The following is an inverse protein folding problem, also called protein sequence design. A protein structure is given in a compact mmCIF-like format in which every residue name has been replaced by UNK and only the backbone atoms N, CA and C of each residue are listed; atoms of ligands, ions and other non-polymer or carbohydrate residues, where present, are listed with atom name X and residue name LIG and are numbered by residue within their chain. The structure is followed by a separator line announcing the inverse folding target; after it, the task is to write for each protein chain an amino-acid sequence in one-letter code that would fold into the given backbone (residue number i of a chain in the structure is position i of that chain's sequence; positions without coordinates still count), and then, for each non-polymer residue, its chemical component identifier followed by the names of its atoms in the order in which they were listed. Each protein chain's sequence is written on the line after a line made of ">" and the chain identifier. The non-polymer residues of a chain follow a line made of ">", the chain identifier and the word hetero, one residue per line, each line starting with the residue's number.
data_IF_157779261241
#
_entry.id   IF_157779261241
#
_cell.length_a   1.000
_cell.length_b   1.000
_cell.length_c   1.000
_cell.angle_alpha   90.00
_cell.angle_beta   90.00
_cell.angle_gamma   90.00
#
_symmetry.space_group_name_H-M   'P 1'
#
loop_
_entity.id
_entity.type
_entity.pdbx_description
1 polymer ?
#
# COMPACT_ATOMS: atom_id res chain seq x y z
N UNK A 1 -64.40 -9.12 -20.35
CA UNK A 1 -64.47 -9.29 -19.11
C UNK A 1 -62.65 -8.95 -18.73
N UNK A 2 -62.69 -8.50 -18.10
CA UNK A 2 -61.25 -8.00 -16.83
C UNK A 2 -60.85 -8.70 -15.94
N UNK A 3 -59.16 -8.96 -16.26
CA UNK A 3 -58.68 -9.21 -15.14
C UNK A 3 -57.25 -8.99 -15.10
N UNK A 4 -57.24 -7.86 -14.41
CA UNK A 4 -55.90 -6.72 -13.58
C UNK A 4 -54.73 -7.94 -13.26
N UNK A 5 -54.26 -8.10 -13.59
CA UNK A 5 -52.87 -8.67 -12.86
C UNK A 5 -51.31 -7.72 -12.93
N UNK A 6 -51.71 -6.47 -11.76
CA UNK A 6 -50.33 -6.04 -11.04
C UNK A 6 -49.47 -6.95 -10.29
N UNK A 7 -48.28 -6.68 -11.19
CA UNK A 7 -46.94 -7.16 -10.01
C UNK A 7 -45.61 -6.18 -10.82
N UNK A 8 -44.74 -6.62 -9.65
CA UNK A 8 -44.40 -5.15 -8.95
C UNK A 8 -43.35 -4.20 -9.28
N UNK A 9 -42.77 -3.28 -8.89
CA UNK A 9 -41.63 -2.54 -9.24
C UNK A 9 -40.26 -2.63 -8.67
N UNK A 10 -39.86 -3.21 -9.47
CA UNK A 10 -37.99 -3.46 -9.69
C UNK A 10 -37.41 -3.08 -10.74
N UNK A 11 -37.00 -2.05 -11.17
CA UNK A 11 -36.22 -1.95 -12.24
C UNK A 11 -34.94 -2.01 -12.40
N UNK A 12 -35.38 -3.49 -13.52
CA UNK A 12 -33.89 -3.46 -14.36
C UNK A 12 -34.52 -4.66 -15.35
N UNK A 13 -35.73 -4.47 -16.35
CA UNK A 13 -35.79 -5.30 -17.04
C UNK A 13 -36.95 -4.43 -18.21
N UNK A 14 -36.42 -3.51 -18.50
CA UNK A 14 -36.89 -2.83 -19.87
C UNK A 14 -35.99 -2.77 -21.42
N UNK A 15 -35.85 -3.48 -21.85
CA UNK A 15 -36.05 -3.69 -23.70
C UNK A 15 -36.07 -5.10 -24.15
N UNK A 16 -37.29 -5.67 -23.20
CA UNK A 16 -37.95 -6.64 -24.17
C UNK A 16 -39.34 -6.51 -24.70
N UNK A 17 -39.59 -5.71 -24.30
CA UNK A 17 -41.11 -5.76 -24.32
C UNK A 17 -41.85 -4.59 -25.55
N UNK A 18 -41.03 -4.62 -26.89
CA UNK A 18 -41.61 -3.39 -27.65
C UNK A 18 -41.43 -4.24 -29.26
N UNK A 19 -42.09 -5.69 -28.89
CA UNK A 19 -42.60 -6.58 -30.34
C UNK A 19 -41.73 -6.64 -31.63
N UNK A 20 -40.33 -6.52 -31.38
CA UNK A 20 -39.32 -7.44 -32.57
C UNK A 20 -38.13 -7.38 -32.05
N UNK A 21 -37.62 -8.67 -31.90
CA UNK A 21 -36.18 -9.22 -31.77
C UNK A 21 -35.45 -8.89 -33.53
N UNK A 22 -35.01 -7.94 -33.38
CA UNK A 22 -34.55 -6.81 -34.51
C UNK A 22 -33.76 -8.14 -35.52
N UNK A 23 -34.59 -8.61 -36.21
CA UNK A 23 -34.66 -9.72 -37.04
C UNK A 23 -33.30 -9.61 -38.37
N UNK A 24 -32.75 -8.59 -38.44
CA UNK A 24 -31.85 -7.86 -39.61
C UNK A 24 -30.44 -7.47 -38.73
N UNK A 25 -29.24 -8.29 -39.44
CA UNK A 25 -27.93 -7.90 -38.96
C UNK A 25 -27.61 -6.03 -38.85
N UNK A 26 -27.92 -5.65 -39.53
CA UNK A 26 -27.90 -4.22 -39.57
C UNK A 26 -28.37 -3.48 -38.24
N UNK A 27 -29.34 -4.12 -37.58
CA UNK A 27 -30.25 -3.61 -36.10
C UNK A 27 -29.02 -4.21 -35.08
N UNK A 28 -28.45 -5.67 -35.26
CA UNK A 28 -27.44 -6.17 -34.10
C UNK A 28 -26.12 -5.61 -34.44
N UNK A 29 -25.93 -5.54 -35.28
CA UNK A 29 -24.69 -4.27 -35.56
C UNK A 29 -24.58 -2.51 -34.89
N UNK A 30 -25.74 -2.30 -34.94
CA UNK A 30 -26.31 -0.48 -34.11
C UNK A 30 -26.28 -1.01 -32.73
N UNK A 31 -26.37 -2.20 -32.32
CA UNK A 31 -26.98 -2.16 -31.24
C UNK A 31 -25.53 -2.31 -30.43
N UNK A 32 -24.56 -3.21 -31.03
CA UNK A 32 -23.10 -3.48 -30.51
C UNK A 32 -22.20 -2.54 -30.79
N UNK A 33 -22.80 -1.11 -32.08
CA UNK A 33 -21.83 -0.24 -31.86
C UNK A 33 -22.08 0.75 -30.85
N UNK A 34 -23.39 0.76 -30.63
CA UNK A 34 -23.89 2.02 -29.32
C UNK A 34 -23.34 1.63 -28.18
N UNK A 35 -23.33 0.52 -28.23
CA UNK A 35 -22.60 -0.61 -26.64
C UNK A 35 -20.94 -0.75 -26.70
N UNK A 36 -20.54 -0.44 -27.80
CA UNK A 36 -19.06 -0.53 -27.77
C UNK A 36 -18.18 1.23 -27.78
N UNK A 37 -18.88 1.58 -28.27
CA UNK A 37 -18.62 3.75 -29.24
C UNK A 37 -19.75 4.29 -28.63
N UNK A 38 -20.50 4.34 -28.27
CA UNK A 38 -21.38 4.72 -28.15
C UNK A 38 -23.10 5.42 -29.00
N UNK A 39 -21.79 5.21 -30.36
CA UNK A 39 -22.38 5.80 -31.36
C UNK A 39 -22.86 4.58 -32.51
N UNK A 40 -24.01 4.84 -33.23
CA UNK A 40 -24.27 3.61 -34.12
C UNK A 40 -23.76 3.24 -35.63
N UNK A 41 -22.90 4.15 -35.76
CA UNK A 41 -21.70 3.94 -36.83
C UNK A 41 -21.05 4.88 -36.78
N UNK A 42 -19.93 3.62 -36.34
CA UNK A 42 -18.32 4.32 -35.97
C UNK A 42 -17.62 4.91 -36.86
N UNK A 43 -16.81 6.13 -36.81
CA UNK A 43 -15.59 6.20 -37.88
C UNK A 43 -14.50 5.27 -37.35
N UNK A 44 -13.48 5.05 -38.11
CA UNK A 44 -12.14 4.72 -38.14
C UNK A 44 -11.57 4.88 -36.97
N UNK A 45 -11.89 6.10 -36.52
CA UNK A 45 -11.00 7.20 -35.17
C UNK A 45 -11.60 7.30 -34.26
N UNK A 46 -12.75 6.52 -33.83
CA UNK A 46 -13.78 7.00 -33.09
C UNK A 46 -13.00 5.56 -31.37
N UNK A 47 -13.00 6.21 -30.65
CA UNK A 47 -12.38 5.47 -29.00
C UNK A 47 -13.49 4.59 -28.84
N UNK A 48 -13.01 3.15 -28.19
CA UNK A 48 -13.69 2.09 -27.73
C UNK A 48 -13.52 2.43 -26.12
N UNK A 49 -15.01 3.59 -25.96
CA UNK A 49 -15.06 3.82 -24.63
C UNK A 49 -16.01 3.11 -23.41
N UNK A 50 -17.28 2.46 -23.97
CA UNK A 50 -17.92 1.90 -23.03
C UNK A 50 -18.24 0.29 -22.84
N UNK A 51 -17.27 -0.52 -24.25
CA UNK A 51 -17.80 -1.87 -23.60
C UNK A 51 -16.17 -2.66 -23.70
N UNK A 52 -16.15 -3.65 -23.42
CA UNK A 52 -15.10 -4.88 -23.80
C UNK A 52 -15.42 -5.91 -24.29
N UNK A 53 -14.70 -6.52 -24.95
CA UNK A 53 -14.56 -7.63 -26.30
C UNK A 53 -15.21 -8.89 -25.16
N UNK A 54 -15.20 -9.00 -24.03
CA UNK A 54 -15.83 -10.45 -23.66
C UNK A 54 -17.28 -9.82 -23.19
N UNK A 55 -17.62 -8.72 -22.82
CA UNK A 55 -18.80 -7.83 -22.55
C UNK A 55 -19.67 -7.90 -23.69
N UNK A 56 -18.93 -7.35 -24.97
CA UNK A 56 -19.83 -7.50 -26.30
C UNK A 56 -20.65 -9.43 -26.64
N UNK A 57 -18.83 -9.95 -26.21
CA UNK A 57 -19.39 -11.56 -26.76
C UNK A 57 -20.93 -12.15 -25.75
N UNK A 58 -20.34 -11.78 -24.64
CA UNK A 58 -21.91 -12.23 -23.39
C UNK A 58 -23.20 -11.40 -23.79
N UNK A 59 -23.40 -10.30 -23.92
CA UNK A 59 -24.59 -9.40 -25.17
C UNK A 59 -24.82 -10.63 -26.18
N UNK A 60 -23.71 -10.41 -27.18
CA UNK A 60 -24.24 -10.87 -28.19
C UNK A 60 -24.71 -13.11 -28.20
N UNK A 61 -23.83 -13.32 -26.97
CA UNK A 61 -24.44 -14.87 -27.00
C UNK A 61 -25.92 -14.67 -26.39
N UNK A 62 -25.89 -13.87 -25.62
CA UNK A 62 -27.65 -13.61 -24.84
C UNK A 62 -28.63 -13.52 -25.91
N UNK A 63 -28.23 -12.57 -26.86
CA UNK A 63 -29.57 -12.50 -28.21
C UNK A 63 -29.47 -13.55 -29.22
N UNK A 64 -28.48 -14.29 -29.11
CA UNK A 64 -28.39 -15.11 -29.73
C UNK A 64 -28.88 -16.64 -29.73
N UNK A 65 -29.80 -16.63 -28.03
CA UNK A 65 -29.93 -17.81 -27.53
C UNK A 65 -31.21 -17.50 -28.03
N UNK A 66 -31.93 -16.79 -27.82
CA UNK A 66 -33.73 -16.20 -28.45
C UNK A 66 -33.56 -16.20 -30.20
N UNK A 67 -32.72 -17.09 -31.18
CA UNK A 67 -33.12 -16.32 -32.06
C UNK A 67 -33.60 -17.54 -32.88
N UNK A 68 -34.66 -18.02 -33.67
CA UNK A 68 -34.91 -19.48 -34.28
C UNK A 68 -34.12 -19.65 -35.20
N UNK A 69 -33.24 -20.56 -35.11
CA UNK A 69 -32.19 -20.96 -36.16
C UNK A 69 -31.01 -20.62 -35.52
N UNK A 70 -30.43 -21.02 -34.33
CA UNK A 70 -29.38 -20.39 -33.48
C UNK A 70 -28.11 -21.05 -33.92
N UNK A 71 -27.80 -22.18 -34.72
CA UNK A 71 -26.97 -22.67 -35.28
C UNK A 71 -26.35 -21.88 -36.62
N UNK A 72 -27.29 -21.90 -37.47
CA UNK A 72 -27.48 -21.64 -38.60
C UNK A 72 -26.57 -20.50 -38.74
N UNK A 73 -25.84 -19.75 -39.98
CA UNK A 73 -24.82 -18.63 -40.31
C UNK A 73 -26.23 -17.69 -40.67
N UNK A 74 -25.63 -16.19 -40.55
CA UNK A 74 -25.99 -15.12 -41.55
C UNK A 74 -26.05 -15.26 -42.73
N UNK A 75 -27.45 -15.34 -44.04
CA UNK A 75 -27.25 -14.98 -45.43
C UNK A 75 -27.60 -13.55 -45.76
N UNK A 76 -26.49 -12.72 -45.55
CA UNK A 76 -26.78 -11.48 -46.14
C UNK A 76 -27.59 -11.21 -47.59
N UNK A 77 -27.78 -11.95 -48.62
CA UNK A 77 -28.51 -12.32 -49.49
C UNK A 77 -29.95 -12.70 -49.27
N UNK A 78 -30.11 -13.91 -48.50
CA UNK A 78 -31.29 -13.83 -48.75
C UNK A 78 -32.21 -13.05 -47.47
N UNK A 79 -31.23 -12.35 -46.73
CA UNK A 79 -31.57 -12.46 -44.98
C UNK A 79 -32.28 -12.89 -43.95
N UNK A 80 -31.51 -14.30 -44.45
CA UNK A 80 -32.03 -15.51 -43.61
C UNK A 80 -30.84 -16.25 -42.62
N UNK A 81 -31.19 -16.69 -41.52
CA UNK A 81 -30.70 -17.75 -40.89
C UNK A 81 -30.28 -16.83 -39.52
N UNK A 82 -29.91 -16.66 -38.51
CA UNK A 82 -29.09 -16.00 -37.15
C UNK A 82 -28.81 -14.67 -37.46
N UNK A 83 -29.39 -13.38 -36.88
CA UNK A 83 -28.35 -11.91 -37.48
C UNK A 83 -27.50 -11.69 -36.88
N UNK A 84 -26.87 -12.54 -35.24
CA UNK A 84 -25.78 -12.05 -34.88
C UNK A 84 -24.79 -13.32 -35.03
N UNK A 85 -24.83 -13.95 -35.93
CA UNK A 85 -23.65 -14.98 -37.04
C UNK A 85 -23.07 -13.97 -37.91
N UNK A 86 -24.14 -12.84 -38.38
CA UNK A 86 -23.51 -12.11 -39.67
C UNK A 86 -21.74 -11.62 -39.26
N UNK A 87 -21.12 -11.90 -40.45
CA UNK A 87 -20.10 -11.06 -40.45
C UNK A 87 -19.46 -9.86 -39.96
N UNK A 88 -20.19 -8.74 -40.38
CA UNK A 88 -20.70 -7.54 -39.93
C UNK A 88 -20.77 -7.37 -38.05
N UNK A 89 -21.41 -8.41 -37.90
CA UNK A 89 -21.73 -7.78 -35.92
C UNK A 89 -20.20 -8.73 -35.59
N UNK A 90 -19.52 -9.59 -36.42
CA UNK A 90 -18.40 -10.13 -35.77
C UNK A 90 -17.00 -9.11 -35.79
N UNK A 91 -17.21 -8.68 -36.90
CA UNK A 91 -16.87 -7.62 -37.20
C UNK A 91 -15.99 -6.98 -36.24
N UNK A 92 -17.05 -6.16 -35.45
CA UNK A 92 -17.03 -5.14 -34.08
C UNK A 92 -16.57 -5.70 -32.87
N UNK A 93 -16.64 -7.20 -32.80
CA UNK A 93 -15.72 -7.49 -31.59
C UNK A 93 -14.59 -8.30 -32.27
N UNK A 94 -14.44 -8.23 -33.14
CA UNK A 94 -12.45 -8.75 -33.71
C UNK A 94 -11.73 -7.02 -33.54
N UNK A 95 -12.66 -5.92 -34.05
CA UNK A 95 -12.34 -4.93 -34.11
C UNK A 95 -11.81 -4.09 -32.54
N UNK A 96 -12.71 -4.54 -31.79
CA UNK A 96 -12.35 -4.38 -30.54
C UNK A 96 -11.33 -5.11 -29.70
N UNK A 97 -11.43 -6.25 -30.29
CA UNK A 97 -10.40 -7.16 -29.87
C UNK A 97 -8.74 -6.78 -30.25
N UNK A 98 -8.27 -6.35 -31.32
CA UNK A 98 -7.18 -5.79 -32.13
C UNK A 98 -7.37 -4.54 -31.17
N UNK A 99 -7.76 -3.64 -30.82
CA UNK A 99 -7.66 -2.26 -30.18
C UNK A 99 -6.78 -2.69 -28.44
N UNK A 100 -7.75 -3.57 -28.30
CA UNK A 100 -7.29 -4.19 -26.64
C UNK A 100 -6.10 -4.27 -26.66
N UNK A 101 -5.87 -5.45 -27.48
CA UNK A 101 -4.27 -5.87 -27.34
C UNK A 101 -3.56 -5.18 -27.95
N UNK A 102 -3.45 -4.14 -28.87
CA UNK A 102 -2.62 -2.88 -29.35
C UNK A 102 -2.68 -1.70 -28.17
N UNK A 103 -3.53 -1.91 -27.22
CA UNK A 103 -3.42 -0.94 -26.37
C UNK A 103 -2.46 -1.63 -24.84
N UNK A 104 -2.69 -3.01 -24.72
CA UNK A 104 -1.88 -3.37 -24.09
C UNK A 104 -0.63 -3.55 -24.28
N UNK A 105 -0.27 -4.13 -25.55
CA UNK A 105 1.22 -4.11 -26.36
C UNK A 105 1.90 -2.93 -25.81
N UNK A 106 1.16 -1.45 -26.11
CA UNK A 106 2.15 -0.35 -26.19
C UNK A 106 2.34 -0.28 -24.91
N UNK A 107 1.70 -0.21 -23.79
CA UNK A 107 2.22 -0.30 -22.56
C UNK A 107 3.64 -1.32 -22.08
N UNK A 108 3.26 -2.57 -22.37
CA UNK A 108 3.79 -3.44 -22.44
C UNK A 108 5.63 -2.87 -22.82
N UNK A 109 5.67 -2.68 -23.97
CA UNK A 109 6.76 -2.24 -25.02
C UNK A 109 7.53 -1.25 -24.26
N UNK A 110 6.35 -0.04 -23.59
CA UNK A 110 7.25 0.97 -22.94
C UNK A 110 7.99 0.56 -21.56
N UNK A 111 7.12 -0.54 -20.51
CA UNK A 111 7.60 -0.91 -19.59
C UNK A 111 9.11 -1.70 -19.64
N UNK A 112 9.23 -2.84 -20.90
CA UNK A 112 10.21 -2.95 -21.18
C UNK A 112 11.73 -2.08 -21.62
N UNK A 113 11.41 -1.40 -22.33
CA UNK A 113 12.20 -0.30 -22.41
C UNK A 113 12.42 0.21 -21.67
N UNK A 114 11.95 0.61 -20.22
CA UNK A 114 12.31 1.35 -18.78
C UNK A 114 12.72 0.00 -18.30
N UNK A 115 12.59 -1.26 -18.23
CA UNK A 115 13.10 -1.76 -17.85
C UNK A 115 14.70 -2.59 -18.09
N UNK A 116 14.85 -2.29 -18.98
CA UNK A 116 16.34 -2.09 -19.88
C UNK A 116 17.13 -1.17 -19.38
N UNK A 117 16.68 0.00 -19.42
CA UNK A 117 17.48 1.36 -19.18
C UNK A 117 17.08 1.48 -17.26
N UNK A 118 16.73 0.71 -16.86
CA UNK A 118 17.08 0.35 -15.10
C UNK A 118 18.10 -0.29 -15.23
N UNK A 119 18.44 -1.61 -15.97
CA UNK A 119 19.23 -2.64 -15.70
C UNK A 119 20.92 -2.11 -16.00
N UNK A 120 20.73 -1.04 -16.97
CA UNK A 120 21.92 -0.65 -17.67
C UNK A 120 22.21 0.24 -16.48
N UNK A 121 21.64 1.34 -16.13
CA UNK A 121 22.17 2.21 -14.76
C UNK A 121 22.03 1.54 -13.65
N UNK A 122 21.72 -0.02 -13.27
CA UNK A 122 22.41 -0.56 -12.29
C UNK A 122 23.60 -1.02 -12.40
N UNK A 123 23.76 -1.46 -13.53
CA UNK A 123 25.11 -1.91 -13.84
C UNK A 123 26.43 -0.60 -13.91
N UNK A 124 25.71 0.42 -14.01
CA UNK A 124 26.65 1.99 -13.80
C UNK A 124 26.85 1.98 -12.17
N UNK A 125 26.12 1.81 -11.56
CA UNK A 125 25.97 2.07 -10.38
C UNK A 125 27.11 1.01 -9.46
N UNK A 126 26.85 -0.36 -10.33
CA UNK A 126 27.71 -1.43 -9.45
C UNK A 126 29.28 -1.06 -9.83
N UNK A 127 29.47 -0.32 -10.73
CA UNK A 127 30.68 -0.57 -11.27
C UNK A 127 31.54 1.29 -10.47
N UNK A 128 30.75 1.79 -10.44
CA UNK A 128 31.24 3.52 -9.57
C UNK A 128 31.44 2.66 -8.01
N UNK A 129 30.42 2.22 -7.60
CA UNK A 129 30.92 1.24 -6.36
C UNK A 129 31.99 0.53 -6.28
N UNK A 130 32.34 -0.09 -7.29
CA UNK A 130 33.60 -1.15 -7.00
C UNK A 130 34.74 0.14 -7.36
N UNK A 131 34.34 0.55 -8.27
CA UNK A 131 35.59 1.74 -8.44
C UNK A 131 35.82 2.96 -7.10
N UNK A 132 34.84 3.10 -6.41
CA UNK A 132 35.24 3.45 -5.06
C UNK A 132 35.75 3.11 -4.18
N UNK A 133 35.14 1.75 -3.64
CA UNK A 133 35.83 0.78 -2.83
C UNK A 133 37.36 0.37 -3.39
N UNK A 134 37.90 0.50 -4.50
CA UNK A 134 39.05 0.27 -4.85
C UNK A 134 40.09 1.46 -4.51
N UNK A 135 39.28 2.51 -4.53
CA UNK A 135 40.16 3.74 -4.07
C UNK A 135 40.61 3.89 -2.46
N UNK A 136 39.11 3.81 -1.84
CA UNK A 136 39.54 3.88 -0.78
C UNK A 136 40.36 2.76 0.36
N UNK A 137 40.54 1.69 -0.62
CA UNK A 137 41.38 0.91 -0.15
C UNK A 137 42.90 0.91 -0.50
N UNK A 138 42.84 1.69 -1.69
CA UNK A 138 44.35 1.95 -2.04
C UNK A 138 44.67 3.27 -1.05
N UNK A 139 43.79 4.50 -0.39
CA UNK A 139 43.88 5.14 0.04
C UNK A 139 44.32 5.04 1.30
N UNK A 140 43.29 3.85 2.24
CA UNK A 140 43.75 3.36 3.47
C UNK A 140 45.28 2.50 3.58
N UNK A 141 45.42 1.67 2.40
CA UNK A 141 46.57 1.09 2.41
C UNK A 141 48.03 2.35 2.15
N UNK A 142 48.08 3.50 1.61
CA UNK A 142 48.56 4.66 1.99
C UNK A 142 48.48 5.18 3.30
N UNK A 143 47.58 5.64 3.87
CA UNK A 143 47.43 5.91 5.05
C UNK A 143 47.94 5.11 6.11
N UNK A 144 47.61 4.09 6.11
CA UNK A 144 48.67 2.70 7.13
C UNK A 144 50.35 2.85 6.95
N UNK A 145 50.51 2.86 5.54
CA UNK A 145 52.30 2.72 5.25
C UNK A 145 52.52 4.07 6.46
N UNK A 146 51.60 5.03 6.10
CA UNK A 146 52.26 6.58 6.74
C UNK A 146 52.26 6.35 7.89
N UNK A 147 51.29 5.81 8.92
CA UNK A 147 51.44 5.73 10.12
C UNK A 147 52.40 4.95 10.75
N UNK A 148 52.41 3.54 9.89
CA UNK A 148 53.86 2.61 10.28
C UNK A 148 55.22 3.62 10.14
N UNK A 149 55.32 4.35 9.10
CA UNK A 149 56.30 5.00 9.58
C UNK A 149 56.76 6.01 10.80
N UNK A 150 55.36 6.72 10.71
CA UNK A 150 55.42 7.89 11.74
C UNK A 150 55.68 7.17 13.08
N UNK A 151 55.02 6.10 13.42
CA UNK A 151 54.80 4.87 14.66
C UNK A 151 56.25 4.61 14.85
N UNK A 152 57.32 4.02 13.57
CA UNK A 152 58.32 3.52 14.14
C UNK A 152 59.57 4.62 14.13
N UNK A 153 59.46 5.91 13.92
CA UNK A 153 59.77 7.31 14.10
C UNK A 153 59.85 7.28 15.53
N UNK A 154 58.54 7.48 16.11
CA UNK A 154 57.81 7.85 17.43
C UNK A 154 58.79 6.61 18.31
N UNK A 155 58.48 5.51 17.78
CA UNK A 155 59.51 4.54 18.82
C UNK A 155 60.60 4.78 19.25
N UNK A 156 61.46 5.16 17.81
CA UNK A 156 63.06 5.34 18.48
C UNK A 156 62.97 6.80 19.31
N UNK A 157 62.47 7.52 19.19
CA UNK A 157 62.60 8.87 19.89
C UNK A 157 62.53 8.11 21.16
N UNK A 158 60.84 7.39 21.68
CA UNK A 158 60.94 7.10 22.89
C UNK A 158 62.17 6.27 23.59
N UNK A 159 62.65 5.60 22.16
CA UNK A 159 63.97 4.62 23.28
C UNK A 159 65.76 5.22 23.03
N UNK A 160 65.22 6.94 22.55
CA UNK A 160 66.61 7.39 22.53
C UNK A 160 66.50 7.58 24.57
N UNK A 161 68.13 7.36 25.14
CA UNK A 161 68.43 7.49 26.70
C UNK A 161 68.18 8.81 27.38
N UNK A 162 67.15 9.29 27.71
CA UNK A 162 66.78 10.80 28.35
C UNK A 162 67.56 10.61 29.04
N UNK A 163 68.89 11.54 29.71
CA UNK A 163 69.76 11.68 30.02
C UNK A 163 68.81 12.75 31.77
N UNK A 164 68.07 12.44 32.38
CA UNK A 164 67.45 13.14 33.43
C UNK A 164 68.73 13.09 34.85
N UNK A 165 68.98 14.20 35.12
CA UNK A 165 69.19 14.51 36.44
C UNK A 165 68.77 13.41 37.75
N UNK A 166 69.74 12.64 38.36
CA UNK A 166 69.20 12.01 39.73
C UNK A 166 68.49 12.83 40.62
N UNK A 167 67.19 12.51 41.23
CA UNK A 167 66.52 13.06 42.76
C UNK A 167 65.86 11.85 42.73
N UNK A 168 65.99 11.37 44.08
CA UNK A 168 65.76 10.78 44.84
C UNK A 168 63.93 10.28 45.66
N UNK A 169 63.59 9.16 45.72
CA UNK A 169 62.72 8.91 46.77
C UNK A 169 61.10 8.61 46.48
N UNK A 170 60.84 7.27 46.64
CA UNK A 170 59.44 7.10 46.29
C UNK A 170 58.94 5.75 45.81
N UNK A 171 59.29 4.51 46.88
CA UNK A 171 58.63 3.36 46.49
C UNK A 171 57.35 3.20 47.03
N UNK A 172 56.22 2.66 46.30
CA UNK A 172 55.05 1.64 46.88
C UNK A 172 54.85 0.55 46.46
N UNK A 173 54.53 -0.39 46.52
CA UNK A 173 54.03 -1.54 45.84
C UNK A 173 52.44 -1.97 45.58
N UNK A 174 51.90 -2.05 44.48
CA UNK A 174 50.57 -2.98 44.24
C UNK A 174 49.82 -3.66 45.32
N UNK A 175 48.18 -4.12 45.30
CA UNK A 175 47.67 -4.44 44.02
C UNK A 175 45.68 -3.89 44.18
N UNK A 176 45.16 -4.80 43.19
CA UNK A 176 43.70 -4.92 42.93
C UNK A 176 42.93 -4.96 44.45
N UNK A 177 42.06 -4.18 44.56
CA UNK A 177 40.54 -5.00 44.96
C UNK A 177 39.56 -4.35 43.50
N UNK A 178 39.09 -5.27 43.80
CA UNK A 178 37.04 -5.40 43.14
C UNK A 178 36.43 -5.22 44.66
N UNK A 179 35.46 -4.37 44.34
CA UNK A 179 33.74 -4.52 44.11
C UNK A 179 33.13 -3.11 43.87
N UNK A 180 32.07 -3.59 43.11
CA UNK A 180 30.77 -4.36 43.47
C UNK A 180 30.24 -3.11 44.55
N UNK A 181 29.64 -1.86 43.82
CA UNK A 181 28.55 -1.38 45.20
C UNK A 181 27.28 -1.03 44.58
N UNK A 182 26.55 -1.79 44.29
CA UNK A 182 24.87 -2.09 44.15
C UNK A 182 24.18 -1.59 44.88
N UNK A 183 23.77 -0.25 44.95
CA UNK A 183 22.87 0.31 45.65
C UNK A 183 21.41 0.06 45.03
N UNK A 184 20.59 -0.59 45.25
CA UNK A 184 19.25 -1.26 44.83
C UNK A 184 18.79 1.00 45.32
N UNK A 185 18.17 1.65 44.14
CA UNK A 185 17.28 2.84 44.25
C UNK A 185 16.17 2.32 42.89
N UNK A 186 15.22 2.68 43.58
CA UNK A 186 13.76 2.23 42.79
C UNK A 186 13.58 2.27 41.23
N UNK A 187 13.35 0.70 40.97
CA UNK A 187 12.74 0.84 39.16
C UNK A 187 12.07 2.41 38.73
N UNK A 188 12.70 2.90 37.82
CA UNK A 188 11.92 3.88 37.31
C UNK A 188 11.45 2.79 35.85
N UNK A 189 10.04 2.72 36.50
CA UNK A 189 9.29 1.93 35.15
C UNK A 189 9.28 2.79 34.01
N UNK A 190 10.35 2.08 32.56
CA UNK A 190 10.57 2.69 31.80
C UNK A 190 8.86 2.96 31.05
N UNK A 191 8.99 4.08 30.09
CA UNK A 191 7.81 3.85 29.64
C UNK A 191 8.27 3.15 28.11
N UNK A 192 7.64 1.86 27.75
CA UNK A 192 8.07 1.07 26.21
C UNK A 192 6.59 0.31 25.98
N UNK A 193 6.84 0.14 24.45
CA UNK A 193 5.92 -0.76 23.71
C UNK A 193 6.42 -1.59 23.27
N UNK A 194 6.01 -2.85 23.44
CA UNK A 194 6.32 -4.40 22.63
C UNK A 194 6.51 -3.69 21.30
N UNK A 195 7.55 -4.43 20.40
CA UNK A 195 7.78 -3.77 19.17
C UNK A 195 6.67 -5.17 18.25
N UNK A 196 6.32 -6.20 18.55
CA UNK A 196 5.29 -7.04 17.70
C UNK A 196 4.44 -7.86 18.64
N UNK A 197 3.14 -6.99 19.46
CA UNK A 197 2.49 -7.80 19.92
C UNK A 197 1.68 -8.73 18.97
N UNK A 198 1.61 -10.03 19.99
CA UNK A 198 1.29 -11.24 19.46
C UNK A 198 -0.55 -11.52 19.07
N UNK A 199 -1.18 -10.88 19.82
CA UNK A 199 -2.57 -10.88 19.97
C UNK A 199 -3.12 -9.27 20.03
N UNK A 200 -4.77 -9.18 20.25
CA UNK A 200 -4.92 -8.12 20.39
C UNK A 200 -5.13 -7.92 22.20
N UNK A 201 -4.96 -9.48 22.70
CA UNK A 201 -4.96 -9.43 23.91
C UNK A 201 -4.06 -8.78 24.83
N UNK A 202 -2.56 -8.93 24.20
CA UNK A 202 -1.40 -8.92 24.62
C UNK A 202 -1.22 -7.08 24.10
N UNK A 203 -2.24 -6.66 23.36
CA UNK A 203 -1.98 -5.16 23.12
C UNK A 203 -3.03 -4.70 23.85
N UNK A 204 -4.01 -5.24 24.68
CA UNK A 204 -4.78 -4.38 25.41
C UNK A 204 -4.09 -4.79 26.88
N UNK A 205 -3.65 -5.88 27.28
CA UNK A 205 -2.68 -5.58 28.39
C UNK A 205 -1.85 -4.62 28.80
N UNK A 206 -0.88 -4.36 27.54
CA UNK A 206 -0.08 -3.83 27.57
C UNK A 206 -0.57 -2.18 27.77
N UNK A 207 -1.60 -1.71 27.46
CA UNK A 207 -2.42 -0.65 27.40
C UNK A 207 -3.10 -0.46 29.39
N UNK A 208 -3.39 -1.56 29.79
CA UNK A 208 -3.80 -1.55 31.11
C UNK A 208 -2.79 -1.92 31.98
N UNK A 209 -1.87 -2.44 32.14
CA UNK A 209 -0.91 -3.06 32.95
C UNK A 209 0.46 -2.99 32.89
N UNK A 210 0.99 -2.24 31.02
CA UNK A 210 2.22 -2.52 30.61
C UNK A 210 2.85 -2.93 30.40
N UNK A 211 4.20 -3.55 30.22
CA UNK A 211 4.81 -4.29 29.86
C UNK A 211 6.39 -4.75 30.45
N UNK A 212 6.22 -6.20 31.16
CA UNK A 212 7.18 -6.68 31.71
C UNK A 212 8.25 -5.18 33.01
N UNK A 213 6.84 -5.14 33.83
CA UNK A 213 7.34 -3.90 34.51
C UNK A 213 7.63 -2.65 34.39
N UNK A 214 7.33 -2.74 32.97
CA UNK A 214 7.35 -0.91 32.14
C UNK A 214 6.28 -0.26 32.79
N UNK A 215 5.73 1.10 32.58
CA UNK A 215 4.49 1.73 32.76
C UNK A 215 3.70 1.36 31.43
N UNK A 216 2.26 1.63 32.04
CA UNK A 216 1.14 1.00 31.46
C UNK A 216 1.17 2.04 30.55
N UNK A 217 0.83 1.92 29.06
CA UNK A 217 0.71 2.55 27.87
C UNK A 217 -0.66 3.70 28.43
N UNK A 218 -1.70 3.61 29.41
CA UNK A 218 -2.65 4.70 29.48
C UNK A 218 -1.72 5.87 30.90
N UNK A 219 -1.11 5.14 31.37
CA UNK A 219 -0.21 6.67 31.79
C UNK A 219 1.16 7.19 31.29
N UNK A 220 1.31 7.20 30.05
CA UNK A 220 2.48 7.64 29.51
C UNK A 220 1.71 9.13 29.30
N UNK A 221 3.05 10.07 30.03
CA UNK A 221 3.73 11.27 29.73
C UNK A 221 3.51 11.63 28.34
N UNK A 222 3.20 13.06 27.95
CA UNK A 222 3.64 13.57 26.49
C UNK A 222 5.10 13.25 26.21
N UNK A 223 5.83 13.60 27.07
CA UNK A 223 7.23 13.21 26.67
C UNK A 223 7.47 11.91 26.28
N UNK A 224 6.93 11.14 27.04
CA UNK A 224 7.33 9.62 26.47
C UNK A 224 6.43 9.25 25.38
N UNK A 225 5.35 9.61 25.03
CA UNK A 225 4.13 9.40 23.93
C UNK A 225 5.47 9.73 22.70
N UNK A 226 5.55 10.45 22.84
CA UNK A 226 6.41 11.58 21.44
C UNK A 226 8.09 10.46 21.15
N UNK A 227 8.73 9.84 22.35
CA UNK A 227 9.70 9.09 22.12
C UNK A 227 8.86 7.79 21.34
N UNK A 228 8.28 7.11 21.25
CA UNK A 228 7.10 6.07 20.92
C UNK A 228 6.05 6.60 19.97
N UNK A 229 6.00 7.59 19.61
CA UNK A 229 5.03 8.65 18.32
C UNK A 229 4.61 7.35 17.27
N UNK A 230 4.94 6.83 16.38
CA UNK A 230 3.91 5.91 15.61
C UNK A 230 4.00 4.87 15.88
N UNK A 231 4.39 4.41 16.93
CA UNK A 231 3.72 3.40 17.77
C UNK A 231 2.78 3.08 18.64
N UNK A 232 2.31 4.40 19.13
CA UNK A 232 1.44 4.87 20.13
C UNK A 232 0.33 5.20 19.36
N UNK A 233 0.14 6.45 17.58
CA UNK A 233 -0.25 6.79 17.55
C UNK A 233 -0.98 5.48 16.65
N UNK A 234 -0.36 4.86 15.93
CA UNK A 234 -0.76 3.35 15.33
C UNK A 234 -2.00 2.37 16.47
N UNK A 235 -1.32 2.41 17.52
CA UNK A 235 -2.30 1.54 18.98
C UNK A 235 -3.65 2.34 19.50
N UNK A 236 -3.03 3.71 18.95
CA UNK A 236 -4.27 4.96 20.00
C UNK A 236 -5.85 4.20 19.61
N UNK A 237 -5.58 4.32 18.23
CA UNK A 237 -7.10 4.27 17.81
C UNK A 237 -7.92 2.56 18.67
N UNK A 238 -7.18 1.71 18.67
CA UNK A 238 -7.81 0.46 19.11
C UNK A 238 -8.00 0.86 20.97
N UNK A 239 -6.81 1.02 21.54
CA UNK A 239 -7.31 1.60 22.46
C UNK A 239 -8.34 2.21 22.71
N UNK A 240 -8.47 3.57 22.81
CA UNK A 240 -9.26 4.21 22.53
C UNK A 240 -11.36 3.52 22.01
N UNK A 241 -11.12 2.78 21.22
CA UNK A 241 -12.20 2.20 20.91
C UNK A 241 -12.74 1.03 22.10
N UNK A 242 -11.33 -0.08 22.21
CA UNK A 242 -11.94 -0.67 23.83
C UNK A 242 -12.38 0.02 24.76
N UNK A 243 -11.75 1.53 25.21
CA UNK A 243 -11.98 2.13 26.19
C UNK A 243 -13.62 3.01 25.98
N UNK A 244 -13.99 3.15 24.72
CA UNK A 244 -15.31 3.61 24.71
C UNK A 244 -16.41 2.51 24.85
N UNK A 245 -15.91 1.19 24.47
CA UNK A 245 -16.77 -0.17 24.96
C UNK A 245 -17.08 -0.07 26.32
N UNK A 246 -15.90 -0.37 26.83
CA UNK A 246 -15.81 -0.28 28.04
C UNK A 246 -16.67 0.82 28.97
N UNK A 247 -17.10 2.41 28.46
CA UNK A 247 -17.61 3.31 29.59
C UNK A 247 -19.23 3.31 28.50
N UNK A 248 -19.44 2.00 27.79
CA UNK A 248 -20.53 1.47 27.53
C UNK A 248 -21.29 0.43 28.54
N UNK A 249 -20.33 -0.08 29.09
CA UNK A 249 -20.76 -0.86 29.62
C UNK A 249 -20.21 -2.50 29.53
N UNK A 250 -19.89 -2.46 28.38
CA UNK A 250 -19.22 -4.07 28.04
C UNK A 250 -17.94 -4.28 28.32
N UNK A 251 -17.46 -5.61 28.49
CA UNK A 251 -16.41 -5.98 29.48
C UNK A 251 -15.08 -6.11 28.17
N UNK A 252 -14.26 -5.60 28.71
CA UNK A 252 -12.87 -5.79 27.68
C UNK A 252 -13.01 -6.59 26.78
N UNK A 253 -13.43 -8.57 27.31
CA UNK A 253 -13.13 -9.59 26.39
C UNK A 253 -14.30 -9.16 25.02
N UNK A 254 -15.35 -8.87 25.52
CA UNK A 254 -16.38 -8.51 24.45
C UNK A 254 -16.02 -7.28 23.49
N UNK A 255 -15.45 -6.23 23.80
CA UNK A 255 -14.90 -5.30 23.06
C UNK A 255 -13.38 -5.86 22.38
N UNK A 256 -12.55 -6.37 22.83
CA UNK A 256 -11.48 -7.34 21.91
C UNK A 256 -12.28 -7.84 21.10
N UNK A 257 -13.61 -8.62 21.15
CA UNK A 257 -13.71 -9.41 19.83
C UNK A 257 -14.60 -8.33 19.00
N UNK A 258 -15.11 -7.68 19.26
CA UNK A 258 -15.72 -6.48 17.84
C UNK A 258 -14.91 -5.89 17.38
N UNK A 259 -13.62 -5.43 18.08
CA UNK A 259 -12.62 -4.56 17.64
C UNK A 259 -11.61 -5.79 16.55
N UNK A 260 -11.93 -7.05 16.60
CA UNK A 260 -11.13 -7.85 15.41
C UNK A 260 -11.88 -8.00 14.36
N UNK A 261 -13.33 -7.96 14.81
CA UNK A 261 -14.54 -8.04 13.55
C UNK A 261 -14.24 -6.73 12.96
N UNK A 262 -13.83 -5.77 13.14
CA UNK A 262 -13.65 -4.34 12.50
C UNK A 262 -12.95 -3.67 12.13
N UNK A 263 -12.42 -3.89 11.00
CA UNK A 263 -11.36 -3.01 10.19
C UNK A 263 -10.51 -1.74 10.75
N UNK A 264 -9.93 -1.52 10.59
CA UNK A 264 -9.50 0.32 11.17
C UNK A 264 -10.05 0.86 9.86
N UNK A 265 -11.19 2.02 9.72
CA UNK A 265 -11.44 2.61 8.98
C UNK A 265 -11.14 3.80 9.25
N UNK A 266 -10.00 4.39 7.94
CA UNK A 266 -9.65 5.44 7.72
C UNK A 266 -10.91 6.42 7.80
N UNK A 267 -11.35 6.59 8.54
CA UNK A 267 -12.75 7.91 8.52
C UNK A 267 -12.13 9.04 8.57
N UNK A 268 -11.29 9.88 7.41
CA UNK A 268 -12.05 11.07 7.09
C UNK A 268 -12.86 11.87 7.52
N UNK A 269 -13.44 12.29 8.23
CA UNK A 269 -14.86 12.95 8.47
C UNK A 269 -15.56 13.48 7.57
N UNK A 270 -16.38 13.05 6.30
CA UNK A 270 -17.67 13.61 5.99
C UNK A 270 -18.93 13.63 6.85
N UNK A 271 -18.66 15.07 7.35
CA UNK A 271 -20.44 15.26 8.32
C UNK A 271 -20.31 16.74 8.33
N UNK A 272 -21.15 17.13 7.35
CA UNK A 272 -21.65 18.50 7.10
C UNK A 272 -21.26 19.63 8.81
N UNK A 273 -20.77 21.11 8.16
CA UNK A 273 -20.90 21.94 8.91
C UNK A 273 -22.16 22.61 8.71
N UNK A 274 -22.58 23.51 9.89
CA UNK A 274 -23.26 24.59 9.74
C UNK A 274 -22.68 25.98 10.56
N UNK A 275 -22.67 27.02 9.71
CA UNK A 275 -21.53 28.39 10.18
C UNK A 275 -22.63 28.33 11.11
N UNK A 276 -21.89 29.02 12.23
CA UNK A 276 -21.66 30.55 12.31
C UNK A 276 -20.82 30.92 13.60
N UNK A 277 -19.15 31.20 13.39
CA UNK A 277 -18.29 32.59 13.85
C UNK A 277 -17.87 32.38 15.27
N UNK A 278 -16.79 32.50 15.17
CA UNK A 278 -15.61 32.97 15.83
C UNK A 278 -15.61 32.66 17.53
N UNK A 279 -14.57 31.88 17.59
CA UNK A 279 -13.65 32.23 18.79
C UNK A 279 -11.99 31.23 19.24
N UNK A 280 -11.38 31.71 18.55
CA UNK A 280 -10.18 30.95 18.62
C UNK A 280 -9.38 30.38 19.59
N UNK A 281 -8.39 28.83 19.24
CA UNK A 281 -7.50 28.47 19.95
C UNK A 281 -6.56 27.87 19.67
N UNK A 282 -5.53 28.77 19.22
CA UNK A 282 -4.24 28.42 18.86
C UNK A 282 -3.47 27.83 20.33
N UNK A 283 -3.30 26.66 20.64
CA UNK A 283 -2.27 25.94 21.45
C UNK A 283 -2.09 25.04 20.64
N UNK A 284 -0.73 25.04 19.84
CA UNK A 284 0.42 24.07 19.97
C UNK A 284 1.72 24.54 19.26
N UNK A 285 2.05 25.94 19.37
CA UNK A 285 3.35 26.43 18.85
C UNK A 285 3.63 27.53 20.02
N UNK A 286 4.66 27.11 20.56
CA UNK A 286 5.39 27.72 22.04
C UNK A 286 5.26 27.31 23.18
N UNK A 287 6.32 27.43 24.15
CA UNK A 287 7.84 28.00 24.32
C UNK A 287 8.63 26.83 24.18
N UNK A 288 10.05 26.85 23.78
CA UNK A 288 11.07 27.57 24.58
C UNK A 288 11.66 26.24 25.85
#
# INVERSE_FOLDING_TARGET
>A
MRQSSTWPSCGAVWVFFTGKVSSTSLHQRRNLNRKAFGVEEPTDTDVLTHARSSTLKASKKMISTFMPRQTMPWDCVNNAGNPTKAKEVNAIIKRVQKFEVRRSAAVMRQLRAMHSTLLTMKRRLAEVAMHQQRELEELRLSVQRKITVVATGVKRIAAQPVVRPRSLVGACSTPVVANEDRVSAGTHQRAQLSKRPTDLFVLWHEYEFGCAGCKPAKQFTPSERGACKSVFSFRFGFWELIEKLMRRGHTSDFAMGVAARSPPSCSASAETKPLAVIEGCDRCCLNV
#
